data_IF_119494279975
#
_entry.id   IF_119494279975
#
_cell.length_a   1.000
_cell.length_b   1.000
_cell.length_c   1.000
_cell.angle_alpha   90.00
_cell.angle_beta   90.00
_cell.angle_gamma   90.00
#
_symmetry.space_group_name_H-M   'P 1'
#
loop_
_entity.id
_entity.type
_entity.pdbx_description
1 polymer ?
#
# COMPACT_ATOMS: atom_id res chain seq x y z
N UNK A 1 -19.63 2.17 4.91
CA UNK A 1 -18.41 0.85 4.89
C UNK A 1 -18.47 0.88 3.61
N UNK A 2 -17.01 0.88 2.79
CA UNK A 2 -17.52 -0.19 1.42
C UNK A 2 -17.57 -1.84 1.77
N UNK A 3 -18.52 -2.46 0.95
CA UNK A 3 -18.07 -4.38 0.51
C UNK A 3 -17.09 -4.21 -0.28
N UNK A 4 -15.79 -4.89 -0.23
CA UNK A 4 -14.61 -5.42 -1.12
C UNK A 4 -15.11 -6.84 -0.58
N UNK A 5 -14.72 -7.60 -2.03
CA UNK A 5 -15.10 -8.81 -2.42
C UNK A 5 -13.51 -9.34 -3.50
N UNK A 6 -12.92 -10.53 -2.82
CA UNK A 6 -11.76 -10.95 -3.60
C UNK A 6 -12.45 -12.03 -4.54
N UNK A 7 -11.60 -12.20 -5.58
CA UNK A 7 -11.58 -13.47 -6.39
C UNK A 7 -10.15 -13.78 -6.91
N UNK A 8 -9.49 -15.42 -6.74
CA UNK A 8 -8.03 -15.62 -7.26
C UNK A 8 -8.46 -15.99 -8.35
N UNK A 9 -7.61 -15.94 -9.25
CA UNK A 9 -6.84 -16.25 -11.14
C UNK A 9 -6.17 -17.44 -10.60
N UNK A 10 -5.53 -17.52 -9.52
CA UNK A 10 -4.38 -18.61 -9.50
C UNK A 10 -4.71 -20.24 -8.05
N UNK A 11 -6.28 -19.84 -8.07
CA UNK A 11 -6.76 -20.90 -7.31
C UNK A 11 -6.60 -22.31 -7.73
N UNK A 12 -6.45 -23.17 -7.17
CA UNK A 12 -5.94 -24.82 -7.80
C UNK A 12 -6.88 -25.85 -7.33
N UNK A 13 -7.60 -25.41 -5.81
CA UNK A 13 -8.39 -25.66 -5.22
C UNK A 13 -9.83 -25.27 -4.52
N UNK A 14 -11.15 -25.84 -4.63
CA UNK A 14 -12.42 -25.99 -3.98
C UNK A 14 -12.72 -26.87 -2.92
N UNK A 15 -13.63 -26.16 -2.10
CA UNK A 15 -14.14 -27.33 -0.79
C UNK A 15 -15.42 -28.12 -1.62
N UNK A 16 -16.07 -27.49 -2.45
CA UNK A 16 -17.21 -28.26 -2.28
C UNK A 16 -17.82 -28.24 -4.11
N UNK A 17 -18.20 -29.23 -4.76
CA UNK A 17 -18.83 -28.81 -6.11
C UNK A 17 -20.54 -28.50 -5.71
N UNK A 18 -20.51 -27.93 -4.70
CA UNK A 18 -22.14 -27.88 -4.40
C UNK A 18 -22.64 -26.99 -5.32
N UNK A 19 -22.08 -25.81 -5.49
CA UNK A 19 -22.51 -24.87 -6.03
C UNK A 19 -22.70 -24.65 -7.94
N UNK A 20 -23.94 -24.82 -8.61
CA UNK A 20 -23.71 -25.14 -10.20
C UNK A 20 -22.80 -23.85 -10.59
N UNK A 21 -22.61 -22.71 -10.07
CA UNK A 21 -21.81 -22.23 -11.04
C UNK A 21 -20.00 -22.06 -11.08
N UNK A 22 -19.83 -23.24 -10.27
CA UNK A 22 -18.47 -23.60 -10.16
C UNK A 22 -18.26 -24.90 -10.52
N UNK A 23 -19.23 -25.67 -10.71
CA UNK A 23 -18.54 -27.03 -11.71
C UNK A 23 -18.46 -26.90 -13.10
N UNK A 24 -18.06 -25.51 -13.93
CA UNK A 24 -17.72 -26.03 -15.35
C UNK A 24 -15.95 -25.81 -14.93
N UNK A 25 -15.29 -25.46 -14.08
CA UNK A 25 -14.42 -25.13 -13.72
C UNK A 25 -13.78 -26.21 -12.91
N UNK A 26 -14.54 -27.28 -12.32
CA UNK A 26 -14.27 -28.37 -11.63
C UNK A 26 -13.63 -29.59 -12.36
N UNK A 27 -12.22 -30.37 -11.91
CA UNK A 27 -11.59 -31.23 -13.09
C UNK A 27 -11.93 -33.13 -12.74
N UNK A 28 -12.85 -32.78 -11.75
CA UNK A 28 -13.47 -34.50 -10.92
C UNK A 28 -12.46 -34.92 -9.94
N UNK A 29 -11.43 -34.54 -10.02
CA UNK A 29 -10.23 -35.01 -8.98
C UNK A 29 -10.32 -34.29 -8.11
N UNK A 30 -9.96 -35.20 -6.55
CA UNK A 30 -9.87 -34.61 -5.57
C UNK A 30 -8.53 -34.58 -4.57
N UNK A 31 -8.08 -34.14 -3.83
CA UNK A 31 -6.96 -34.50 -2.53
C UNK A 31 -7.51 -35.19 -1.55
N UNK A 32 -6.21 -35.68 -0.90
CA UNK A 32 -6.49 -36.54 0.24
C UNK A 32 -7.36 -36.06 1.24
N UNK A 33 -6.96 -34.58 1.32
CA UNK A 33 -7.89 -33.75 2.58
C UNK A 33 -9.32 -33.86 1.95
N UNK A 34 -9.52 -34.35 1.22
CA UNK A 34 -11.43 -33.69 0.31
C UNK A 34 -11.58 -32.24 -0.69
N UNK A 35 -10.79 -31.66 -0.95
CA UNK A 35 -11.00 -30.65 -2.09
C UNK A 35 -10.97 -30.94 -3.35
N UNK A 36 -11.75 -30.11 -3.84
CA UNK A 36 -12.05 -30.75 -6.09
C UNK A 36 -10.75 -29.70 -6.39
N UNK A 37 -10.28 -30.44 -7.18
CA UNK A 37 -8.75 -29.77 -7.93
C UNK A 37 -9.97 -29.01 -9.55
N UNK A 38 -9.57 -27.42 -9.33
CA UNK A 38 -10.53 -26.57 -10.36
C UNK A 38 -9.26 -26.45 -11.51
N UNK A 39 -9.91 -25.97 -12.72
CA UNK A 39 -9.38 -25.45 -13.82
C UNK A 39 -9.19 -23.41 -13.25
N UNK A 40 -8.45 -23.16 -12.56
CA UNK A 40 -8.55 -21.29 -12.19
C UNK A 40 -8.54 -21.02 -13.77
N UNK A 41 -7.97 -19.26 -13.61
CA UNK A 41 -7.45 -18.61 -14.30
C UNK A 41 -8.78 -17.31 -14.17
N UNK A 42 -8.54 -16.14 -15.27
CA UNK A 42 -9.29 -15.30 -15.61
C UNK A 42 -10.61 -15.48 -15.69
N UNK A 43 -11.29 -16.71 -16.60
CA UNK A 43 -12.50 -17.03 -16.76
C UNK A 43 -13.19 -17.53 -15.81
N UNK A 44 -12.76 -18.09 -14.59
CA UNK A 44 -13.64 -18.68 -13.09
C UNK A 44 -13.28 -17.16 -12.47
N UNK A 45 -12.14 -16.54 -12.61
CA UNK A 45 -12.06 -15.53 -11.83
C UNK A 45 -13.14 -14.15 -12.32
N UNK A 46 -13.70 -14.03 -13.36
CA UNK A 46 -14.77 -13.66 -14.40
C UNK A 46 -16.10 -13.86 -13.71
N UNK A 47 -16.49 -14.90 -14.01
CA UNK A 47 -17.58 -15.55 -13.52
C UNK A 47 -17.49 -15.57 -11.88
N UNK A 48 -17.12 -15.35 -10.90
CA UNK A 48 -17.46 -15.04 -9.35
C UNK A 48 -16.78 -13.78 -9.51
N UNK A 49 -16.61 -12.88 -10.20
CA UNK A 49 -16.67 -11.60 -9.87
C UNK A 49 -17.91 -11.15 -10.62
N UNK A 50 -18.93 -11.59 -11.51
CA UNK A 50 -20.08 -11.53 -11.66
C UNK A 50 -20.73 -11.72 -11.33
N UNK A 51 -20.94 -12.76 -10.40
CA UNK A 51 -21.65 -13.27 -9.29
C UNK A 51 -22.09 -12.33 -8.30
N UNK A 52 -20.41 -11.59 -7.60
CA UNK A 52 -20.48 -10.92 -6.26
C UNK A 52 -20.90 -9.51 -6.64
N UNK A 53 -20.71 -9.09 -8.11
CA UNK A 53 -20.81 -7.85 -8.16
C UNK A 53 -22.58 -7.17 -7.82
N UNK A 54 -23.62 -7.97 -7.87
CA UNK A 54 -24.83 -7.13 -7.16
C UNK A 54 -24.35 -7.23 -5.48
N UNK A 55 -23.57 -7.66 -4.69
CA UNK A 55 -23.36 -7.53 -3.34
C UNK A 55 -21.71 -6.81 -2.73
N UNK A 56 -21.21 -6.08 -4.00
CA UNK A 56 -19.57 -5.27 -3.33
C UNK A 56 -20.06 -4.09 -3.86
N UNK A 57 -19.54 -3.10 -3.36
CA UNK A 57 -19.50 -1.92 -4.23
C UNK A 57 -18.27 -1.83 -5.23
N UNK A 58 -17.26 -2.71 -4.65
CA UNK A 58 -15.68 -2.91 -5.54
C UNK A 58 -15.12 -4.32 -5.49
N UNK A 59 -15.14 -4.94 -6.76
CA UNK A 59 -14.37 -6.24 -6.89
C UNK A 59 -12.81 -6.32 -7.15
N UNK A 60 -12.21 -6.99 -6.53
CA UNK A 60 -10.74 -7.26 -7.30
C UNK A 60 -10.45 -8.23 -7.53
N UNK A 61 -9.79 -8.51 -8.68
CA UNK A 61 -8.73 -9.85 -8.71
C UNK A 61 -7.90 -10.06 -8.63
N UNK A 62 -7.49 -11.34 -7.96
CA UNK A 62 -5.65 -11.03 -7.82
C UNK A 62 -5.37 -11.86 -8.95
N UNK A 63 -4.40 -11.39 -9.08
CA UNK A 63 -3.33 -11.94 -10.55
C UNK A 63 -1.87 -12.24 -10.33
N UNK A 64 -1.34 -13.29 -10.91
CA UNK A 64 -0.15 -13.91 -10.82
C UNK A 64 0.77 -13.00 -11.27
N UNK A 65 0.97 -12.02 -12.48
CA UNK A 65 1.82 -11.23 -12.80
C UNK A 65 0.93 -9.76 -13.23
N UNK A 66 1.59 -8.51 -13.22
CA UNK A 66 1.07 -7.27 -13.60
C UNK A 66 1.17 -7.01 -15.13
N UNK A 67 -0.25 -7.73 -15.43
CA UNK A 67 -0.31 -7.38 -17.10
C UNK A 67 -1.81 -6.75 -16.70
N UNK A 68 -1.36 -6.14 -18.20
CA UNK A 68 -2.75 -4.63 -18.07
C UNK A 68 -3.53 -5.49 -19.14
N UNK A 69 -3.93 -6.37 -19.83
CA UNK A 69 -3.93 -7.32 -21.02
C UNK A 69 -4.80 -7.88 -20.08
N UNK A 70 -4.71 -8.55 -19.23
CA UNK A 70 -5.40 -9.29 -18.36
C UNK A 70 -6.74 -8.65 -17.43
N UNK A 71 -6.06 -7.63 -16.80
CA UNK A 71 -6.75 -6.54 -16.03
C UNK A 71 -8.11 -5.91 -17.10
N UNK A 72 -7.42 -5.54 -18.21
CA UNK A 72 -8.31 -5.04 -19.02
C UNK A 72 -9.55 -6.09 -19.48
N UNK A 73 -9.17 -7.59 -19.94
CA UNK A 73 -10.42 -8.50 -19.65
C UNK A 73 -10.94 -8.76 -18.50
N UNK A 74 -10.67 -8.76 -17.56
CA UNK A 74 -11.51 -8.66 -16.24
C UNK A 74 -12.19 -7.50 -16.46
N UNK A 75 -11.88 -6.28 -16.50
CA UNK A 75 -12.81 -4.95 -16.59
C UNK A 75 -14.21 -5.13 -17.30
N UNK A 76 -13.29 -5.26 -18.89
CA UNK A 76 -14.64 -5.23 -19.83
C UNK A 76 -15.51 -6.01 -19.84
N UNK A 77 -15.42 -7.63 -18.97
CA UNK A 77 -16.52 -8.80 -18.74
C UNK A 77 -17.47 -8.00 -17.61
N UNK A 78 -16.66 -7.77 -16.39
CA UNK A 78 -17.67 -6.76 -15.50
C UNK A 78 -18.19 -5.48 -15.66
N UNK A 79 -17.94 -5.07 -16.97
CA UNK A 79 -18.72 -3.88 -17.15
C UNK A 79 -19.05 -3.86 -18.25
N UNK A 80 -19.39 -5.20 -19.11
CA UNK A 80 -20.49 -5.94 -20.12
C UNK A 80 -21.62 -6.20 -19.26
N UNK A 81 -21.71 -6.37 -18.40
CA UNK A 81 -22.84 -7.00 -17.10
C UNK A 81 -23.23 -5.67 -15.96
N UNK A 82 -22.36 -5.01 -15.88
CA UNK A 82 -22.28 -3.97 -14.64
C UNK A 82 -21.45 -2.72 -15.14
N UNK A 83 -22.10 -1.94 -16.30
CA UNK A 83 -21.31 -0.52 -16.62
C UNK A 83 -20.94 0.11 -15.42
N UNK A 84 -19.78 0.57 -15.32
CA UNK A 84 -19.55 1.66 -14.10
C UNK A 84 -18.72 1.10 -13.05
N UNK A 85 -19.15 -0.90 -13.03
CA UNK A 85 -18.82 -0.97 -11.53
C UNK A 85 -17.27 -1.01 -11.06
N UNK A 86 -17.32 -0.43 -10.02
CA UNK A 86 -15.39 -0.11 -9.65
C UNK A 86 -15.04 -1.01 -9.38
N UNK A 87 -13.94 -1.08 -9.69
CA UNK A 87 -12.40 -2.21 -9.55
C UNK A 87 -11.64 -2.07 -8.23
N UNK A 88 -11.03 -2.96 -7.73
CA UNK A 88 -9.64 -2.97 -7.12
C UNK A 88 -8.29 -3.55 -7.95
N UNK A 89 -7.54 -2.58 -8.15
CA UNK A 89 -6.28 -3.70 -8.13
C UNK A 89 -4.79 -3.34 -6.91
N UNK A 90 -4.38 -4.93 -7.05
CA UNK A 90 -3.46 -4.72 -5.67
C UNK A 90 -2.00 -4.86 -6.98
N UNK A 91 -1.38 -3.58 -6.66
CA UNK A 91 -0.13 -3.06 -7.50
C UNK A 91 0.96 -4.08 -6.10
N UNK A 92 1.03 -5.74 -6.48
CA UNK A 92 1.65 -6.45 -5.42
C UNK A 92 3.36 -6.18 -5.46
N UNK A 93 3.50 -6.08 -4.35
CA UNK A 93 5.27 -6.35 -4.13
C UNK A 93 5.90 -8.27 -4.34
N UNK A 94 4.76 -9.00 -4.41
CA UNK A 94 5.00 -10.39 -4.83
C UNK A 94 5.49 -10.17 -6.11
N UNK A 95 5.12 -9.53 -6.83
CA UNK A 95 5.97 -9.21 -8.29
C UNK A 95 7.01 -9.03 -8.55
N UNK A 96 7.71 -9.53 -9.29
CA UNK A 96 9.09 -8.98 -9.34
C UNK A 96 8.83 -7.82 -10.84
N UNK A 97 8.69 -6.73 -10.44
CA UNK A 97 8.34 -5.52 -11.66
C UNK A 97 8.67 -5.54 -12.66
N UNK A 98 10.38 -5.36 -12.52
CA UNK A 98 11.28 -5.11 -13.64
C UNK A 98 11.29 -6.53 -14.44
N UNK A 99 11.55 -7.46 -14.03
CA UNK A 99 11.12 -8.68 -15.07
C UNK A 99 10.06 -8.75 -15.64
N UNK A 100 8.84 -8.48 -15.40
CA UNK A 100 7.75 -8.62 -16.19
C UNK A 100 7.51 -7.23 -17.25
N UNK A 101 8.42 -6.10 -16.34
CA UNK A 101 7.69 -4.72 -17.26
C UNK A 101 8.32 -3.83 -17.62
N UNK A 102 8.98 -3.02 -18.56
CA UNK A 102 9.81 -1.96 -18.92
C UNK A 102 9.56 -0.62 -17.94
N UNK A 103 10.17 0.43 -17.82
CA UNK A 103 10.12 1.50 -17.09
C UNK A 103 8.92 2.26 -17.63
N UNK A 104 8.98 2.03 -18.26
CA UNK A 104 7.78 3.00 -19.21
C UNK A 104 6.34 2.43 -19.05
N UNK A 105 6.21 1.54 -18.81
CA UNK A 105 4.84 0.87 -18.75
C UNK A 105 4.82 0.95 -16.93
N UNK A 106 5.61 0.65 -16.27
CA UNK A 106 5.95 0.72 -14.73
C UNK A 106 5.61 1.79 -14.48
N UNK A 107 5.47 3.25 -15.33
CA UNK A 107 5.19 4.48 -14.53
C UNK A 107 3.96 4.39 -15.03
N UNK A 108 3.81 4.32 -16.28
CA UNK A 108 1.88 4.73 -16.63
C UNK A 108 0.97 3.36 -16.13
N UNK A 109 1.47 2.29 -15.85
CA UNK A 109 0.47 1.33 -14.82
C UNK A 109 -0.72 1.63 -13.89
N UNK A 110 -0.78 2.20 -13.42
CA UNK A 110 -1.54 2.44 -12.93
C UNK A 110 -2.84 3.24 -13.37
N UNK A 111 -2.22 4.34 -13.88
CA UNK A 111 -2.83 5.30 -15.14
C UNK A 111 -3.56 4.52 -15.90
N UNK A 112 -3.27 3.57 -16.61
CA UNK A 112 -3.52 2.76 -17.68
C UNK A 112 -5.17 1.92 -16.87
N UNK A 113 -4.36 1.25 -15.69
CA UNK A 113 -5.71 0.71 -14.39
C UNK A 113 -6.76 1.67 -14.51
N UNK A 114 -6.70 2.59 -13.94
CA UNK A 114 -7.72 4.23 -13.54
C UNK A 114 -8.47 4.19 -15.05
N UNK A 115 -7.93 4.34 -15.99
CA UNK A 115 -9.27 4.11 -17.41
C UNK A 115 -9.79 3.12 -17.71
N UNK A 116 -9.57 1.73 -17.37
CA UNK A 116 -10.50 0.25 -17.38
C UNK A 116 -11.29 0.58 -15.80
N UNK A 117 -11.32 1.68 -15.13
CA UNK A 117 -12.43 1.33 -13.95
C UNK A 117 -11.42 1.12 -12.64
N UNK A 118 -10.12 0.55 -12.54
CA UNK A 118 -10.11 0.33 -11.18
C UNK A 118 -9.46 1.60 -10.23
N UNK A 119 -10.57 2.04 -9.05
CA UNK A 119 -10.99 3.31 -9.03
C UNK A 119 -10.00 2.88 -7.12
N UNK A 120 -9.84 1.94 -7.06
CA UNK A 120 -8.96 2.22 -5.86
C UNK A 120 -7.47 0.73 -5.97
N UNK A 121 -6.29 1.61 -5.99
CA UNK A 121 -5.46 0.74 -6.25
C UNK A 121 -3.88 1.08 -5.01
N UNK A 122 -3.75 -0.13 -5.11
CA UNK A 122 -3.06 -0.11 -3.47
C UNK A 122 -1.34 -0.89 -3.51
N UNK A 123 -0.41 -0.91 -3.22
CA UNK A 123 0.56 -1.59 -2.60
C UNK A 123 0.28 -2.41 -1.26
N UNK A 124 0.27 -3.64 -1.66
CA UNK A 124 0.39 -4.14 -0.01
C UNK A 124 1.09 -4.58 0.53
N UNK A 125 2.19 -4.94 0.86
CA UNK A 125 3.26 -4.82 1.38
C UNK A 125 4.14 -3.44 1.21
N UNK A 126 3.94 -2.51 0.90
CA UNK A 126 4.54 -1.14 0.76
C UNK A 126 5.45 -0.81 2.46
N UNK A 127 4.43 -0.64 3.58
CA UNK A 127 5.19 -0.50 4.71
C UNK A 127 6.33 -1.51 5.23
N UNK A 128 5.78 -2.76 4.96
CA UNK A 128 6.89 -3.62 5.29
C UNK A 128 8.22 -3.82 4.50
N UNK A 129 8.17 -3.48 3.43
CA UNK A 129 9.30 -3.38 2.11
C UNK A 129 10.16 -1.92 3.02
N UNK A 130 9.15 -0.53 2.91
CA UNK A 130 9.95 0.54 3.28
C UNK A 130 10.57 -0.06 4.85
N UNK A 131 9.74 -0.60 6.08
CA UNK A 131 10.69 -0.29 7.04
C UNK A 131 11.78 -1.04 7.27
N UNK A 132 11.53 -2.67 6.44
CA UNK A 132 12.51 -3.13 6.69
C UNK A 132 13.88 -3.15 5.94
N UNK A 133 13.76 -2.20 4.87
CA UNK A 133 15.14 -2.17 3.81
C UNK A 133 15.62 -0.86 4.81
N UNK A 134 14.59 0.50 5.33
CA UNK A 134 15.52 1.43 5.40
C UNK A 134 16.31 1.23 7.06
N UNK A 135 15.66 0.64 7.80
CA UNK A 135 16.72 0.04 9.06
C UNK A 135 17.56 -0.98 8.61
N UNK A 136 17.03 -1.70 7.73
CA UNK A 136 18.33 -2.98 7.66
C UNK A 136 20.17 -1.78 6.89
N UNK A 137 19.49 -1.39 5.88
CA UNK A 137 20.99 0.21 5.52
C UNK A 137 21.25 1.20 6.47
N UNK A 138 20.51 1.61 7.36
CA UNK A 138 20.70 2.19 8.63
C UNK A 138 21.51 1.54 9.91
N UNK A 139 21.31 0.15 10.06
CA UNK A 139 22.05 -0.40 10.96
C UNK A 139 22.99 -0.77 9.87
N UNK A 140 23.41 -1.21 8.76
CA UNK A 140 24.63 -1.67 8.33
C UNK A 140 24.98 -0.34 8.02
N UNK A 141 25.09 0.84 7.52
CA UNK A 141 26.10 1.83 8.09
C UNK A 141 25.96 2.71 9.33
N UNK A 142 25.48 2.10 10.13
CA UNK A 142 25.90 2.93 11.98
C UNK A 142 26.94 1.22 12.23
N UNK A 143 26.99 0.34 11.87
CA UNK A 143 27.81 -0.82 11.92
C UNK A 143 28.99 -0.30 11.31
N UNK A 144 29.56 0.15 10.11
CA UNK A 144 30.50 0.35 9.34
C UNK A 144 30.91 2.05 9.83
N UNK A 145 30.35 3.01 10.27
CA UNK A 145 30.62 4.62 10.13
C UNK A 145 29.96 4.95 11.27
N UNK A 146 29.42 4.22 12.19
CA UNK A 146 28.99 5.15 13.37
C UNK A 146 27.64 5.86 13.43
N UNK A 147 27.48 7.07 14.10
CA UNK A 147 27.30 8.23 14.15
C UNK A 147 27.29 9.03 12.49
N UNK A 148 28.05 8.49 11.57
CA UNK A 148 28.09 9.17 10.45
C UNK A 148 26.92 8.83 9.32
N UNK A 149 26.95 7.22 9.59
CA UNK A 149 26.05 7.25 9.39
C UNK A 149 24.44 7.17 9.22
N UNK A 150 24.34 7.77 10.86
CA UNK A 150 22.83 8.19 11.39
C UNK A 150 22.97 9.61 10.78
N UNK A 151 23.72 10.26 11.06
CA UNK A 151 23.51 11.95 10.15
C UNK A 151 23.62 12.13 8.75
N UNK A 152 23.75 11.23 8.30
CA UNK A 152 22.93 11.04 6.70
C UNK A 152 21.87 10.99 6.64
N UNK A 153 21.38 10.41 7.49
CA UNK A 153 20.04 10.39 7.88
C UNK A 153 19.05 11.28 8.28
N UNK A 154 19.69 11.62 9.45
CA UNK A 154 19.25 13.25 9.38
C UNK A 154 19.46 14.22 8.30
N UNK A 155 20.43 14.44 7.66
CA UNK A 155 20.69 15.64 7.01
C UNK A 155 19.07 15.03 5.78
N UNK A 156 19.22 13.91 5.32
CA UNK A 156 17.85 13.32 4.36
C UNK A 156 17.09 14.15 5.16
N UNK A 157 16.70 13.50 6.17
CA UNK A 157 15.27 14.27 6.53
C UNK A 157 14.93 15.95 6.49
N UNK A 158 16.37 17.00 6.86
CA UNK A 158 16.49 18.10 6.63
C UNK A 158 16.31 18.71 5.21
N UNK A 159 17.24 18.11 4.32
CA UNK A 159 16.68 18.07 2.96
C UNK A 159 15.07 17.81 2.68
N UNK A 160 14.16 16.75 2.73
CA UNK A 160 12.83 16.16 2.64
C UNK A 160 12.18 17.60 3.41
N UNK A 161 12.17 18.31 4.65
CA UNK A 161 11.81 18.88 5.05
C UNK A 161 11.71 20.63 3.97
N UNK A 162 13.15 20.78 3.49
CA UNK A 162 13.29 21.69 2.76
C UNK A 162 12.38 21.83 1.57
N UNK A 163 12.26 20.62 0.88
CA UNK A 163 11.96 20.49 -0.43
C UNK A 163 10.91 20.24 -1.06
N UNK A 164 10.15 19.02 0.19
CA UNK A 164 8.65 18.33 -0.39
C UNK A 164 7.89 18.71 1.28
N UNK A 165 8.15 19.70 2.47
CA UNK A 165 7.33 19.64 3.81
C UNK A 165 7.63 18.50 4.36
N UNK A 166 8.25 17.54 4.41
CA UNK A 166 8.66 16.50 5.86
C UNK A 166 8.43 17.44 7.39
N UNK A 167 8.23 16.86 8.11
CA UNK A 167 7.61 17.36 8.93
C UNK A 167 8.60 16.44 10.54
N UNK A 168 8.74 15.10 10.16
CA UNK A 168 8.94 14.13 11.72
C UNK A 168 10.35 14.19 12.16
N UNK A 169 11.26 15.20 11.52
CA UNK A 169 12.63 15.52 12.41
C UNK A 169 12.46 16.21 13.14
N UNK A 170 11.39 17.51 13.99
CA UNK A 170 10.77 17.79 14.81
C UNK A 170 9.95 16.74 15.72
N UNK A 171 10.75 16.03 15.67
CA UNK A 171 9.64 14.20 16.00
C UNK A 171 8.90 14.76 17.04
N UNK A 172 8.97 15.55 18.32
CA UNK A 172 8.73 15.97 19.55
C UNK A 172 7.11 17.02 19.49
N UNK A 173 7.51 17.75 18.42
CA UNK A 173 5.79 18.51 18.24
C UNK A 173 5.24 17.39 16.88
N UNK A 174 5.98 16.55 16.13
CA UNK A 174 5.01 15.49 15.12
C UNK A 174 4.08 14.68 15.99
N UNK A 175 4.82 14.33 17.30
CA UNK A 175 3.96 13.89 17.81
C UNK A 175 2.88 14.36 19.21
N UNK A 176 2.68 15.42 18.86
CA UNK A 176 2.02 16.49 19.45
C UNK A 176 2.51 16.90 20.56
N UNK A 177 3.57 17.19 21.15
CA UNK A 177 4.05 17.68 22.45
C UNK A 177 3.31 19.35 22.54
N UNK A 178 3.07 19.97 21.54
CA UNK A 178 3.02 21.44 21.57
C UNK A 178 1.36 21.43 21.93
N UNK A 179 0.89 20.70 21.71
CA UNK A 179 -0.48 20.10 21.84
C UNK A 179 -0.87 19.87 22.88
N UNK A 180 -0.04 19.03 23.71
CA UNK A 180 -0.25 18.56 25.03
C UNK A 180 0.01 19.86 26.26
N UNK A 181 1.26 20.43 25.83
CA UNK A 181 1.46 21.50 26.39
C UNK A 181 0.30 22.66 26.67
N UNK A 182 -0.35 23.13 25.29
CA UNK A 182 -1.47 23.65 24.93
C UNK A 182 -2.77 23.39 25.88
N UNK A 183 -3.17 21.60 26.16
CA UNK A 183 -3.88 21.31 26.92
C UNK A 183 -3.33 21.61 28.41
N UNK A 184 -2.11 21.48 28.85
CA UNK A 184 -1.70 21.93 29.97
C UNK A 184 -2.00 23.46 30.51
N UNK A 185 -1.83 24.30 29.85
CA UNK A 185 -1.35 25.62 29.93
C UNK A 185 -3.08 26.18 30.37
N UNK A 186 -4.00 25.69 29.38
CA UNK A 186 -5.79 25.71 29.36
C UNK A 186 -6.05 25.29 31.12
N UNK A 187 -5.66 23.93 31.19
CA UNK A 187 -6.30 23.79 32.48
C UNK A 187 -5.53 24.42 33.29
N UNK A 188 -4.44 24.58 33.15
CA UNK A 188 -3.67 25.38 34.49
C UNK A 188 -3.79 26.87 34.45
N UNK A 189 -4.72 27.17 33.49
CA UNK A 189 -4.83 28.75 33.56
C UNK A 189 -4.02 29.89 33.04
N UNK A 190 -3.31 29.01 32.44
CA UNK A 190 -1.69 29.56 32.13
C UNK A 190 -0.76 29.55 32.84
N UNK A 191 -0.61 29.18 33.76
CA UNK A 191 0.20 29.02 35.08
C UNK A 191 1.40 27.57 34.98
N UNK A 192 1.01 26.66 33.82
CA UNK A 192 1.66 25.55 33.91
C UNK A 192 3.18 26.04 33.94
N UNK A 193 4.44 25.62 34.68
CA UNK A 193 5.62 25.34 35.03
C UNK A 193 6.72 24.02 33.84
N UNK A 194 5.63 23.22 33.98
CA UNK A 194 6.59 22.02 33.05
C UNK A 194 5.74 21.81 31.47
N UNK A 195 5.49 22.88 30.90
CA UNK A 195 5.42 22.33 29.91
C UNK A 195 6.46 21.88 28.87
N UNK A 196 6.65 20.96 28.02
CA UNK A 196 7.57 20.63 27.49
C UNK A 196 8.68 20.57 25.95
N UNK A 197 7.91 21.68 25.66
CA UNK A 197 8.87 22.34 23.97
C UNK A 197 9.48 23.36 24.62
N UNK A 198 9.07 24.33 25.55
CA UNK A 198 10.09 25.73 26.10
C UNK A 198 11.16 25.14 26.20
N UNK A 199 12.37 25.56 26.32
CA UNK A 199 13.56 25.10 26.80
C UNK A 199 13.88 23.78 26.29
N UNK A 200 13.37 22.91 25.08
CA UNK A 200 13.51 21.70 24.65
C UNK A 200 14.98 21.39 23.59
N UNK A 201 15.71 20.71 23.67
CA UNK A 201 16.77 20.57 22.41
C UNK A 201 16.26 20.81 20.97
N UNK A 202 14.83 20.49 20.53
CA UNK A 202 13.92 20.77 19.45
C UNK A 202 14.01 21.71 19.23
N UNK A 203 13.37 23.06 20.19
CA UNK A 203 13.19 24.26 19.67
C UNK A 203 14.35 25.27 19.96
N UNK A 204 15.45 24.47 20.74
CA UNK A 204 16.79 25.35 20.66
C UNK A 204 17.69 24.71 19.16
N UNK A 205 17.75 23.55 18.28
CA UNK A 205 18.91 22.94 17.59
C UNK A 205 18.12 22.95 16.23
N UNK A 206 16.70 23.16 16.60
CA UNK A 206 15.62 22.84 15.20
C UNK A 206 14.84 23.92 14.36
N UNK A 207 14.69 24.92 14.84
CA UNK A 207 14.31 26.18 14.53
C UNK A 207 14.55 27.41 13.72
N UNK A 208 15.73 27.11 14.06
CA UNK A 208 16.87 28.00 13.45
C UNK A 208 17.73 27.60 12.21
N UNK A 209 17.53 26.43 11.90
CA UNK A 209 18.63 26.19 10.53
C UNK A 209 18.45 26.43 9.76
N UNK A 210 18.76 27.74 8.99
CA UNK A 210 18.44 28.14 7.71
C UNK A 210 19.89 27.70 7.16
N UNK A 211 19.29 26.69 6.13
CA UNK A 211 20.10 25.97 5.19
C UNK A 211 20.84 26.84 4.47
N UNK A 212 22.28 26.90 4.51
CA UNK A 212 23.22 27.88 3.40
C UNK A 212 22.47 27.28 2.07
N UNK A 213 22.39 28.16 1.28
CA UNK A 213 21.88 28.26 -0.38
C UNK A 213 23.39 28.00 -0.82
N UNK A 214 23.27 26.77 -1.34
CA UNK A 214 24.78 26.41 -2.21
C UNK A 214 25.05 26.98 -3.10
N UNK A 215 26.62 27.85 -3.40
CA UNK A 215 26.85 28.41 -3.67
C UNK A 215 28.01 26.95 -5.31
#
# INVERSE_FOLDING_TARGET
>A
MYRKWKVADSAQLITSDIDPRDRPFITGERTNEGFYNINGGIEAAIARGLAYAPYADVIWCETSTPTLEEAQQFADAIHEKFPGKMLAYNCSPSFNWRRHLDEATIAKFQTELGRMGYKFQFVTLAGFHALNTSMFELALAYKEEGMAGYSRLQEREFSLEASHGYRAIKHQSFVGAGYYDEVQLIVSGGQSSTAALVGSTEEAQFEDVLVPAHA
#
